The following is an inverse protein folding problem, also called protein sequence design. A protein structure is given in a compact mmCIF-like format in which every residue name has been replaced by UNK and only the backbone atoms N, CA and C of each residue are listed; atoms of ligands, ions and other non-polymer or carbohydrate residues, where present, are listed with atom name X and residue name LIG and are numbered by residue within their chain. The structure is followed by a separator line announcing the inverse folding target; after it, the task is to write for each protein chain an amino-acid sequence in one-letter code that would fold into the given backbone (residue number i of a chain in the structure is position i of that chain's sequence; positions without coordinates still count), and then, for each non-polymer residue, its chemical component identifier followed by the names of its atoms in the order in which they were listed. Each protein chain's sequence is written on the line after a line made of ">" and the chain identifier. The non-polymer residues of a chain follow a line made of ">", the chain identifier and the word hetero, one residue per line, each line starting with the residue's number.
data_IF_178778402417
#
_entry.id   IF_178778402417
#
_cell.length_a   1.000
_cell.length_b   1.000
_cell.length_c   1.000
_cell.angle_alpha   90.00
_cell.angle_beta   90.00
_cell.angle_gamma   90.00
#
_symmetry.space_group_name_H-M   'P 1'
#
loop_
_entity.id
_entity.type
_entity.pdbx_description
1 polymer ?
#
# COMPACT_ATOMS: atom_id res chain seq x y z
N UNK A 1 10.76 13.92 -5.29
CA UNK A 1 11.86 14.03 -4.11
C UNK A 1 11.45 12.92 -2.79
N UNK A 2 12.42 12.10 -2.61
CA UNK A 2 12.04 11.56 -1.79
C UNK A 2 12.63 11.87 -0.36
N UNK A 3 12.22 11.37 1.00
CA UNK A 3 12.32 11.79 2.10
C UNK A 3 13.98 11.08 2.35
N UNK A 4 14.13 11.49 3.80
CA UNK A 4 15.28 11.35 4.86
C UNK A 4 15.10 11.40 6.35
N UNK A 5 15.83 10.80 6.92
CA UNK A 5 15.56 10.76 8.45
C UNK A 5 15.80 12.45 8.87
N UNK A 6 16.69 13.02 8.33
CA UNK A 6 16.50 14.04 8.57
C UNK A 6 15.40 15.43 8.38
N UNK A 7 14.58 15.12 6.77
CA UNK A 7 13.59 15.64 6.38
C UNK A 7 12.40 15.11 7.65
N UNK A 8 12.52 13.86 7.74
CA UNK A 8 11.19 13.58 8.95
C UNK A 8 11.34 14.29 10.12
N UNK A 9 12.42 14.41 11.18
CA UNK A 9 12.83 15.51 11.60
C UNK A 9 12.24 16.83 11.65
N UNK A 10 12.47 17.19 11.18
CA UNK A 10 12.23 18.52 10.35
C UNK A 10 10.85 18.89 10.11
N UNK A 11 10.10 18.05 9.18
CA UNK A 11 8.66 17.93 9.36
C UNK A 11 7.60 16.96 10.58
N UNK A 12 8.54 16.55 11.44
CA UNK A 12 7.63 15.91 12.29
C UNK A 12 7.86 17.22 13.18
N UNK A 13 8.65 17.83 13.54
CA UNK A 13 8.85 18.68 15.01
C UNK A 13 8.58 18.21 16.26
N UNK A 14 8.88 18.88 17.29
CA UNK A 14 9.12 18.48 18.87
C UNK A 14 7.83 17.48 19.32
N UNK A 15 6.82 17.59 18.80
CA UNK A 15 5.10 16.90 19.18
C UNK A 15 4.92 16.48 17.89
N UNK A 16 5.56 15.64 16.58
CA UNK A 16 4.65 14.88 15.83
C UNK A 16 4.72 13.73 16.26
N UNK A 17 3.92 12.99 15.42
CA UNK A 17 3.76 11.39 15.42
C UNK A 17 5.29 10.89 14.83
N UNK A 18 6.08 10.07 15.43
CA UNK A 18 6.90 9.51 14.45
C UNK A 18 6.36 8.34 13.41
N UNK A 19 7.37 8.56 12.44
CA UNK A 19 6.94 7.64 11.31
C UNK A 19 6.27 6.44 11.27
N UNK A 20 7.16 5.76 11.67
CA UNK A 20 6.84 4.28 11.95
C UNK A 20 5.70 4.11 13.62
N UNK A 21 5.11 4.70 14.60
CA UNK A 21 3.70 4.96 14.79
C UNK A 21 2.82 5.44 13.95
N UNK A 22 3.04 6.79 13.39
CA UNK A 22 2.17 7.19 12.15
C UNK A 22 1.86 6.13 11.17
N UNK A 23 2.53 4.83 10.89
CA UNK A 23 2.17 4.11 9.90
C UNK A 23 1.17 2.96 10.94
N UNK A 24 1.87 2.55 11.69
CA UNK A 24 1.02 1.66 12.70
C UNK A 24 -0.47 2.30 12.87
N UNK A 25 -0.74 3.35 13.48
CA UNK A 25 -1.79 3.73 13.41
C UNK A 25 -2.87 4.00 12.04
N UNK A 26 -2.29 3.97 10.97
CA UNK A 26 -3.08 3.87 10.03
C UNK A 26 -3.32 2.03 10.08
N UNK A 27 -2.55 1.40 10.08
CA UNK A 27 -2.46 -0.13 10.17
C UNK A 27 -3.72 -0.59 10.69
N UNK A 28 -3.67 -0.22 11.89
CA UNK A 28 -4.93 -0.08 13.57
C UNK A 28 -6.14 0.62 13.16
N UNK A 29 -6.35 1.75 12.44
CA UNK A 29 -7.33 2.25 12.07
C UNK A 29 -7.90 1.47 10.85
N UNK A 30 -7.02 0.75 9.91
CA UNK A 30 -7.96 0.26 8.90
C UNK A 30 -8.53 -0.82 9.39
N UNK A 31 -7.61 -1.79 10.10
CA UNK A 31 -7.93 -2.81 10.87
C UNK A 31 -9.31 -2.80 11.86
N UNK A 32 -9.55 -1.85 12.82
CA UNK A 32 -10.77 -1.82 13.29
C UNK A 32 -11.76 -1.37 12.77
N UNK A 33 -11.72 -0.52 11.77
CA UNK A 33 -12.69 -0.39 10.88
C UNK A 33 -13.84 -0.77 10.35
N UNK A 34 -15.49 -0.37 10.23
CA UNK A 34 -16.15 -1.31 9.33
C UNK A 34 -16.45 -0.37 8.14
N UNK A 35 -16.12 0.98 8.10
CA UNK A 35 -17.11 1.88 7.35
C UNK A 35 -15.19 2.07 6.03
N UNK A 36 -16.33 1.55 4.71
CA UNK A 36 -15.56 1.03 3.56
C UNK A 36 -14.46 2.51 2.73
N UNK A 37 -15.51 3.44 3.08
CA UNK A 37 -14.70 4.98 2.68
C UNK A 37 -13.67 4.82 3.74
N UNK A 38 -13.61 4.97 4.90
CA UNK A 38 -12.58 5.23 5.50
C UNK A 38 -11.32 4.62 5.32
N UNK A 39 -11.42 3.21 5.23
CA UNK A 39 -10.61 2.53 4.53
C UNK A 39 -9.98 2.44 3.35
N UNK A 40 -10.51 3.12 2.36
CA UNK A 40 -10.42 3.37 1.00
C UNK A 40 -9.49 4.33 1.38
N UNK A 41 -9.52 5.38 2.12
CA UNK A 41 -9.22 6.67 2.78
C UNK A 41 -7.15 6.11 2.75
N UNK A 42 -7.64 5.57 3.96
CA UNK A 42 -6.46 4.75 4.47
C UNK A 42 -5.28 3.79 3.92
N UNK A 43 -5.71 2.98 2.27
CA UNK A 43 -5.06 2.45 1.88
C UNK A 43 -4.52 3.35 0.77
N UNK A 44 -5.36 4.14 0.13
CA UNK A 44 -4.51 5.31 -1.02
C UNK A 44 -3.28 5.80 -0.41
N UNK A 45 -3.56 6.20 1.19
CA UNK A 45 -2.25 6.88 1.98
C UNK A 45 -1.11 5.75 2.33
N UNK A 46 -1.46 4.84 2.55
CA UNK A 46 -0.52 3.80 2.91
C UNK A 46 0.29 3.56 1.55
N UNK A 47 -0.61 3.54 0.05
CA UNK A 47 -0.37 3.68 -1.26
C UNK A 47 0.86 4.57 -1.68
N UNK A 48 0.77 6.07 -1.09
CA UNK A 48 1.30 6.95 -1.51
C UNK A 48 2.64 6.82 -0.81
N UNK A 49 2.49 6.64 0.79
CA UNK A 49 3.68 6.37 1.07
C UNK A 49 4.98 5.24 0.95
N UNK A 50 4.59 4.17 -0.15
CA UNK A 50 4.77 3.16 -0.61
C UNK A 50 5.80 3.69 -1.87
N UNK A 51 5.40 5.14 -2.22
CA UNK A 51 6.11 5.46 -3.75
C UNK A 51 7.50 6.10 -2.57
N UNK A 52 7.74 6.05 -1.27
CA UNK A 52 8.92 6.86 -0.96
C UNK A 52 9.64 5.21 -0.38
N UNK A 53 10.93 5.20 -0.57
CA UNK A 53 11.92 3.75 -0.19
C UNK A 53 12.60 4.44 1.32
N UNK A 54 11.96 5.36 1.78
CA UNK A 54 12.45 5.67 3.24
C UNK A 54 11.27 4.69 4.19
N UNK A 55 10.20 4.48 3.67
CA UNK A 55 9.21 3.61 4.46
C UNK A 55 9.39 2.16 4.29
N UNK A 56 10.23 1.84 3.24
CA UNK A 56 10.05 0.33 2.93
C UNK A 56 10.35 -0.52 4.13
N UNK A 57 11.28 -0.07 5.07
CA UNK A 57 11.94 -0.64 6.27
C UNK A 57 10.36 -1.19 7.12
N UNK A 58 9.27 -0.15 7.34
CA UNK A 58 8.42 0.25 8.43
C UNK A 58 7.09 -0.51 7.53
N UNK A 59 7.29 -0.47 6.39
CA UNK A 59 6.09 -1.94 5.91
C UNK A 59 6.78 -3.15 6.05
N UNK A 60 7.50 -3.54 5.74
CA UNK A 60 7.92 -4.68 5.98
C UNK A 60 7.42 -5.20 7.47
N UNK A 61 7.84 -4.14 8.64
CA UNK A 61 7.59 -4.41 9.89
C UNK A 61 6.44 -4.84 10.26
N UNK A 62 5.36 -3.95 9.49
CA UNK A 62 4.18 -3.57 10.33
C UNK A 62 3.08 -4.35 9.24
N UNK A 63 3.73 -5.00 8.13
CA UNK A 63 3.14 -6.29 7.42
C UNK A 63 1.50 -5.68 6.47
N UNK A 64 2.31 -3.75 5.97
CA UNK A 64 1.66 -3.18 4.89
C UNK A 64 1.57 -4.02 3.68
N UNK A 65 2.81 -4.51 2.92
CA UNK A 65 2.75 -5.41 1.83
C UNK A 65 1.74 -6.57 1.71
N UNK A 66 1.47 -7.17 2.80
CA UNK A 66 0.58 -8.28 2.90
C UNK A 66 -1.00 -7.48 3.02
N UNK A 67 -0.93 -6.57 4.15
CA UNK A 67 -2.35 -5.42 3.63
C UNK A 67 -2.79 -5.22 2.08
N UNK A 68 -1.79 -4.79 1.62
CA UNK A 68 -2.28 -4.68 0.15
C UNK A 68 -2.60 -5.91 -0.37
N UNK A 69 -1.94 -7.01 -0.25
CA UNK A 69 -2.48 -8.61 -0.87
C UNK A 69 -3.70 -8.73 -0.60
N UNK A 70 -4.26 -8.60 0.41
CA UNK A 70 -6.05 -8.76 1.04
C UNK A 70 -6.49 -7.99 0.52
N UNK A 71 -5.98 -6.04 0.14
CA UNK A 71 -7.04 -5.38 -0.29
C UNK A 71 -7.00 -5.63 -2.09
N UNK A 72 -6.06 -6.75 -2.48
CA UNK A 72 -6.65 -7.12 -3.87
C UNK A 72 -7.30 -8.26 -3.97
N UNK A 73 -8.12 -8.68 -2.98
CA UNK A 73 -9.01 -10.03 -2.76
C UNK A 73 -9.91 -9.55 -2.37
N UNK A 74 -10.50 -8.19 -1.81
CA UNK A 74 -11.76 -7.65 -1.57
C UNK A 74 -12.49 -7.37 -2.70
N UNK A 75 -13.71 -7.46 -2.50
CA UNK A 75 -14.66 -6.98 -3.62
C UNK A 75 -14.99 -5.54 -3.58
N UNK A 76 -14.69 -4.53 -2.91
CA UNK A 76 -13.95 -3.51 -3.19
C UNK A 76 -13.10 -2.54 -4.08
N UNK A 77 -13.77 -1.83 -5.26
CA UNK A 77 -13.22 -2.08 -6.12
C UNK A 77 -11.60 -0.88 -5.88
N UNK A 78 -11.76 0.32 -5.15
CA UNK A 78 -10.95 0.88 -4.52
C UNK A 78 -10.23 0.35 -3.84
N UNK A 79 -10.52 -0.36 -2.74
CA UNK A 79 -9.15 -1.15 -2.09
C UNK A 79 -8.44 -2.05 -3.14
N UNK A 80 -9.12 -2.91 -3.98
CA UNK A 80 -7.95 -3.44 -4.95
C UNK A 80 -6.92 -2.29 -6.28
N UNK A 81 -8.07 -1.16 -6.22
CA UNK A 81 -7.24 0.16 -7.35
C UNK A 81 -5.98 0.68 -6.39
N UNK A 82 -6.21 0.58 -4.80
CA UNK A 82 -5.17 1.23 -4.13
C UNK A 82 -4.17 -0.16 -3.96
N UNK A 83 -4.56 -0.68 -3.45
CA UNK A 83 -3.97 -2.03 -3.28
C UNK A 83 -2.78 -2.61 -4.36
N UNK A 84 -3.66 -2.49 -5.73
CA UNK A 84 -2.33 -3.21 -6.31
C UNK A 84 -1.50 -1.88 -7.05
N UNK A 85 -1.74 -0.34 -6.42
CA UNK A 85 -0.88 0.81 -6.10
C UNK A 85 0.09 0.84 -5.68
N UNK A 86 -0.13 0.20 -4.45
CA UNK A 86 1.01 -0.01 -3.40
C UNK A 86 1.62 -1.14 -3.45
N UNK A 87 1.49 -1.76 -4.05
CA UNK A 87 2.10 -3.32 -4.68
C UNK A 87 3.22 -2.45 -5.76
N UNK A 88 2.58 -1.57 -6.66
CA UNK A 88 3.73 -1.31 -7.90
C UNK A 88 4.18 -0.40 -7.10
N UNK A 89 3.98 0.83 -6.35
CA UNK A 89 5.21 1.92 -5.92
C UNK A 89 6.35 0.64 -4.68
N UNK A 90 5.87 -0.46 -4.42
CA UNK A 90 6.88 -0.63 -3.27
C UNK A 90 7.57 -1.85 -4.14
N UNK A 91 7.28 -2.67 -4.83
CA UNK A 91 7.77 -3.64 -5.50
C UNK A 91 9.38 -3.31 -6.39
N UNK A 92 9.79 -2.35 -6.56
CA UNK A 92 11.10 -2.04 -6.85
C UNK A 92 12.20 -2.47 -6.46
N UNK A 93 11.85 -2.36 -5.40
CA UNK A 93 12.85 -2.84 -3.85
C UNK A 93 12.66 -4.40 -3.78
N UNK A 94 13.89 -5.09 -4.06
CA UNK A 94 14.16 -6.47 -4.20
C UNK A 94 13.58 -7.12 -2.37
N UNK A 95 13.63 -6.34 -1.68
CA UNK A 95 12.91 -7.16 -0.33
C UNK A 95 11.66 -6.97 -0.59
N UNK A 96 11.38 -6.07 -0.72
CA UNK A 96 9.63 -6.09 -0.90
C UNK A 96 9.13 -6.97 -1.96
N UNK A 97 9.79 -6.98 -3.01
CA UNK A 97 9.66 -7.79 -3.97
C UNK A 97 9.40 -9.18 -3.67
N UNK A 98 10.55 -10.11 -2.63
CA UNK A 98 10.51 -10.96 -1.98
C UNK A 98 9.52 -11.69 -0.96
N UNK A 99 9.20 -10.30 -0.36
CA UNK A 99 7.90 -10.35 0.69
C UNK A 99 6.62 -10.91 -0.49
N UNK A 100 6.14 -9.93 -1.17
CA UNK A 100 4.98 -10.07 -2.56
C UNK A 100 5.00 -11.24 -3.06
N UNK A 101 6.57 -12.06 -3.50
CA UNK A 101 6.52 -13.20 -4.20
C UNK A 101 6.24 -14.28 -3.30
N UNK A 102 6.46 -14.51 -2.02
CA UNK A 102 5.90 -15.21 -1.37
C UNK A 102 5.10 -15.26 -0.58
N UNK A 103 4.17 -14.17 -0.39
CA UNK A 103 3.24 -14.41 -0.02
C UNK A 103 1.94 -14.64 -1.44
N UNK A 104 2.63 -14.94 -2.06
CA UNK A 104 1.55 -15.47 -3.72
C UNK A 104 1.31 -14.59 -4.34
N UNK A 105 1.74 -13.15 -4.32
CA UNK A 105 1.47 -11.76 -4.85
C UNK A 105 1.46 -11.94 -6.45
N UNK A 106 2.43 -12.70 -7.27
CA UNK A 106 1.74 -12.59 -8.62
C UNK A 106 0.59 -13.65 -8.90
N UNK A 107 0.45 -14.33 -8.67
CA UNK A 107 -1.19 -14.78 -9.46
C UNK A 107 -2.00 -13.30 -9.11
N UNK A 108 -2.32 -12.91 -7.88
CA UNK A 108 -2.96 -12.44 -7.63
C UNK A 108 -3.20 -11.10 -8.59
N UNK A 109 -2.01 -10.28 -8.52
CA UNK A 109 -1.84 -9.09 -9.35
C UNK A 109 -1.89 -9.82 -10.81
N UNK A 110 -2.03 -10.72 -11.27
CA UNK A 110 -2.34 -11.42 -12.85
C UNK A 110 -3.75 -11.24 -12.98
N UNK A 111 -3.95 -11.92 -11.62
CA UNK A 111 -6.11 -11.88 -11.68
C UNK A 111 -6.50 -10.35 -11.95
N UNK A 112 -5.99 -9.24 -11.01
CA UNK A 112 -5.74 -7.65 -11.89
C UNK A 112 -6.28 -7.63 -12.85
N UNK A 113 -5.45 -7.60 -13.48
CA UNK A 113 -5.29 -7.38 -15.08
C UNK A 113 -5.84 -8.25 -15.45
N UNK A 114 -6.74 -9.16 -15.08
CA UNK A 114 -7.51 -9.31 -16.26
C UNK A 114 -9.42 -8.89 -15.89
N UNK A 115 -9.51 -7.95 -14.88
CA UNK A 115 -10.45 -7.52 -15.03
C UNK A 115 -10.81 -6.36 -15.68
N UNK A 116 -12.29 -6.30 -15.63
CA UNK A 116 -12.48 -5.33 -17.11
C UNK A 116 -13.01 -4.17 -16.07
N UNK A 117 -12.97 -3.70 -14.91
CA UNK A 117 -12.24 -2.27 -14.45
C UNK A 117 -11.03 -1.64 -14.97
N UNK A 118 -11.82 -0.46 -16.12
CA UNK A 118 -10.60 0.20 -16.73
C UNK A 118 -9.36 0.94 -16.29
N UNK A 119 -9.41 0.90 -14.94
CA UNK A 119 -8.29 1.07 -13.73
C UNK A 119 -7.25 0.07 -13.51
N UNK A 120 -8.07 -1.05 -13.75
CA UNK A 120 -6.95 -2.51 -13.49
C UNK A 120 -6.80 -3.38 -15.76
N UNK A 121 -8.01 -3.06 -16.13
CA UNK A 121 -7.68 -3.48 -17.80
C UNK A 121 -8.82 -3.17 -18.32
N UNK A 122 -9.34 -3.23 -19.36
CA UNK A 122 -8.73 -3.81 -20.86
C UNK A 122 -9.26 -2.75 -22.22
N UNK A 123 -7.89 -2.47 -22.47
CA UNK A 123 -8.06 -1.93 -24.09
C UNK A 123 -9.09 -3.30 -24.78
N UNK A 124 -10.82 -2.69 -25.01
CA UNK A 124 -11.58 -4.07 -25.77
C UNK A 124 -11.60 -3.74 -27.20
N UNK A 125 -11.45 -4.50 -27.82
CA UNK A 125 -11.33 -4.95 -29.31
C UNK A 125 -12.15 -3.72 -29.84
N UNK A 126 -11.39 -2.94 -30.82
CA UNK A 126 -11.91 -2.44 -32.15
C UNK A 126 -11.32 -2.50 -33.43
#
# INVERSE_FOLDING_TARGET
>A
MFTNAQRQVERTGRGGTPRDQYLQDLVTQFQDSTDEGYKERIVANLSNFAYDPYNYAFMRQLNILELFLDCITEPNERLVEFGVGGICNSCVDPANASVITQCGGIPLVVQCLSSPVKNTATLGDV
#
